data_IF_072300240875
#
_entry.id   IF_072300240875
#
_cell.length_a   1.000
_cell.length_b   1.000
_cell.length_c   1.000
_cell.angle_alpha   90.00
_cell.angle_beta   90.00
_cell.angle_gamma   90.00
#
_symmetry.space_group_name_H-M   'P 1'
#
loop_
_entity.id
_entity.type
_entity.pdbx_description
1 polymer ?
#
# COMPACT_ATOMS: atom_id res chain seq x y z
N UNK A 1 -49.27 -0.26 -12.29
CA UNK A 1 -48.58 -0.56 -12.93
C UNK A 1 -47.15 0.10 -13.06
N UNK A 2 -46.14 -1.42 -11.92
CA UNK A 2 -45.24 -0.53 -11.26
C UNK A 2 -44.14 -0.21 -11.92
N UNK A 3 -43.44 0.82 -12.37
CA UNK A 3 -42.19 1.20 -12.86
C UNK A 3 -41.37 0.71 -12.29
N UNK A 4 -40.37 -0.10 -11.14
CA UNK A 4 -39.91 -0.51 -11.06
C UNK A 4 -39.76 -2.34 -11.89
N UNK A 5 -40.94 -2.74 -11.99
CA UNK A 5 -40.75 -4.17 -12.90
C UNK A 5 -40.60 -4.29 -14.36
N UNK A 6 -41.36 -2.55 -14.75
CA UNK A 6 -40.35 -2.70 -16.67
C UNK A 6 -38.82 -2.87 -16.60
N UNK A 7 -38.48 -1.87 -15.40
CA UNK A 7 -37.07 -1.89 -15.77
C UNK A 7 -36.30 -2.94 -15.25
N UNK A 8 -36.95 -3.62 -14.10
CA UNK A 8 -36.50 -5.18 -14.28
C UNK A 8 -36.35 -6.26 -15.23
N UNK A 9 -37.39 -6.00 -15.68
CA UNK A 9 -37.67 -7.12 -17.55
C UNK A 9 -36.62 -6.11 -18.53
N UNK A 10 -36.56 -5.07 -18.45
CA UNK A 10 -35.32 -4.71 -19.61
C UNK A 10 -33.91 -4.95 -18.88
N UNK A 11 -33.55 -4.97 -17.57
CA UNK A 11 -32.50 -5.66 -17.37
C UNK A 11 -31.97 -6.51 -17.63
N UNK A 12 -33.17 -7.45 -16.90
CA UNK A 12 -32.84 -9.14 -17.18
C UNK A 12 -33.07 -9.45 -18.66
N UNK A 13 -33.78 -8.71 -19.59
CA UNK A 13 -33.69 -9.19 -21.22
C UNK A 13 -32.27 -8.81 -21.82
N UNK A 14 -31.61 -7.13 -20.67
CA UNK A 14 -30.40 -6.88 -21.44
C UNK A 14 -29.16 -8.00 -20.94
N UNK A 15 -29.37 -8.78 -19.81
CA UNK A 15 -28.61 -9.28 -18.96
C UNK A 15 -28.77 -11.14 -20.10
N UNK A 16 -29.75 -11.31 -20.45
CA UNK A 16 -30.03 -12.50 -20.93
C UNK A 16 -29.30 -12.34 -22.53
N UNK A 17 -29.39 -11.34 -23.28
CA UNK A 17 -28.41 -10.63 -24.20
C UNK A 17 -27.03 -10.78 -24.27
N UNK A 18 -26.90 -10.18 -22.72
CA UNK A 18 -25.14 -10.30 -22.28
C UNK A 18 -24.85 -11.31 -22.12
N UNK A 19 -25.64 -12.51 -21.72
CA UNK A 19 -25.20 -13.97 -21.46
C UNK A 19 -25.11 -14.51 -22.16
N UNK A 20 -25.05 -14.38 -23.71
CA UNK A 20 -24.59 -15.25 -25.11
C UNK A 20 -23.29 -14.89 -24.80
N UNK A 21 -22.34 -15.94 -24.74
CA UNK A 21 -20.54 -15.76 -24.53
C UNK A 21 -20.23 -15.63 -25.62
N UNK A 22 -20.59 -14.95 -26.89
CA UNK A 22 -19.71 -14.25 -27.85
C UNK A 22 -20.31 -12.64 -27.19
N UNK A 23 -21.20 -12.40 -26.83
CA UNK A 23 -21.31 -10.52 -26.54
C UNK A 23 -20.42 -10.32 -25.21
N UNK A 24 -20.24 -11.59 -24.34
CA UNK A 24 -19.80 -11.62 -23.52
C UNK A 24 -18.45 -11.07 -23.48
N UNK A 25 -17.78 -11.55 -24.51
CA UNK A 25 -16.18 -11.39 -24.88
C UNK A 25 -15.98 -10.06 -25.80
N UNK A 26 -16.96 -9.81 -26.46
CA UNK A 26 -16.85 -8.56 -27.20
C UNK A 26 -17.14 -7.49 -26.11
N UNK A 27 -17.69 -7.40 -24.86
CA UNK A 27 -18.29 -6.50 -24.27
C UNK A 27 -16.74 -6.56 -22.96
N UNK A 28 -16.14 -7.81 -22.76
CA UNK A 28 -15.08 -8.04 -22.15
C UNK A 28 -13.87 -6.81 -23.20
N UNK A 29 -13.58 -7.25 -24.75
CA UNK A 29 -12.40 -6.62 -25.46
C UNK A 29 -12.99 -5.08 -25.69
N UNK A 30 -14.25 -5.11 -26.11
CA UNK A 30 -14.37 -3.88 -26.17
C UNK A 30 -14.85 -2.30 -25.03
N UNK A 31 -15.15 -2.40 -23.90
CA UNK A 31 -15.84 -1.73 -22.78
C UNK A 31 -14.48 -2.24 -21.75
N UNK A 32 -14.26 -3.74 -21.41
CA UNK A 32 -13.17 -3.66 -20.14
C UNK A 32 -11.78 -3.77 -20.36
N UNK A 33 -11.13 -3.85 -21.66
CA UNK A 33 -9.69 -3.83 -22.18
C UNK A 33 -9.58 -1.88 -21.94
N UNK A 34 -10.25 -1.31 -22.67
CA UNK A 34 -9.97 0.01 -22.73
C UNK A 34 -9.73 0.92 -21.60
N UNK A 35 -11.30 0.05 -20.57
CA UNK A 35 -11.13 0.86 -19.51
C UNK A 35 -10.11 0.43 -18.36
N UNK A 36 -9.59 -0.95 -18.41
CA UNK A 36 -8.90 -1.15 -17.67
C UNK A 36 -7.47 -0.71 -18.17
N UNK A 37 -7.13 -0.69 -19.13
CA UNK A 37 -6.14 0.10 -19.90
C UNK A 37 -5.66 1.66 -19.55
N UNK A 38 -6.98 2.10 -19.18
CA UNK A 38 -7.61 3.65 -19.08
C UNK A 38 -6.87 4.18 -17.54
N UNK A 39 -7.73 3.31 -16.41
CA UNK A 39 -7.13 2.71 -15.32
C UNK A 39 -5.65 2.46 -15.03
N UNK A 40 -5.45 1.46 -15.55
CA UNK A 40 -3.83 0.60 -15.45
C UNK A 40 -2.74 1.47 -15.98
N UNK A 41 -3.14 2.77 -16.98
CA UNK A 41 -2.03 3.59 -17.45
C UNK A 41 -1.55 4.96 -16.38
N UNK A 42 -3.12 5.03 -15.56
CA UNK A 42 -3.37 6.06 -14.86
C UNK A 42 -2.41 5.58 -13.04
N UNK A 43 -2.94 4.32 -13.16
CA UNK A 43 -2.57 3.45 -11.53
C UNK A 43 -1.32 3.00 -11.58
N UNK A 44 -0.62 2.48 -12.38
CA UNK A 44 0.48 2.39 -12.74
C UNK A 44 2.23 3.78 -12.32
N UNK A 45 1.80 4.82 -12.79
CA UNK A 45 2.70 5.79 -12.69
C UNK A 45 2.16 6.00 -10.67
N UNK A 46 0.58 5.61 -9.94
CA UNK A 46 0.50 5.97 -8.55
C UNK A 46 1.26 4.96 -7.88
N UNK A 47 1.21 3.29 -8.66
CA UNK A 47 2.15 2.12 -7.84
C UNK A 47 3.60 2.88 -7.60
N UNK A 48 4.38 3.32 -9.12
CA UNK A 48 5.54 3.39 -8.64
C UNK A 48 5.85 3.98 -7.47
N UNK A 49 4.61 5.77 -7.70
CA UNK A 49 5.20 6.78 -6.93
C UNK A 49 5.00 5.86 -5.49
N UNK A 50 3.78 4.70 -4.52
CA UNK A 50 4.17 4.62 -4.07
C UNK A 50 5.11 3.69 -3.07
N UNK A 51 5.57 2.21 -3.89
CA UNK A 51 7.16 1.84 -4.18
C UNK A 51 7.84 2.65 -3.84
N UNK A 52 7.93 3.93 -4.47
CA UNK A 52 9.23 4.91 -4.00
C UNK A 52 8.86 5.39 -2.78
N UNK A 53 8.03 5.96 -2.60
CA UNK A 53 7.47 6.63 -0.95
C UNK A 53 7.66 5.50 0.47
N UNK A 54 7.70 4.15 -0.02
CA UNK A 54 7.70 3.06 0.81
C UNK A 54 9.40 2.50 0.88
N UNK A 55 10.19 2.70 -0.14
CA UNK A 55 11.02 1.99 -0.28
C UNK A 55 11.89 3.46 0.32
N UNK A 56 11.30 4.50 0.29
CA UNK A 56 12.25 5.24 1.32
C UNK A 56 11.89 5.83 2.73
N UNK A 57 10.75 5.61 2.62
CA UNK A 57 10.63 5.00 4.38
C UNK A 57 11.27 4.09 5.45
N UNK A 58 11.37 2.69 4.49
CA UNK A 58 12.37 1.11 4.35
C UNK A 58 13.85 1.82 4.64
N UNK A 59 14.35 2.75 3.99
CA UNK A 59 15.77 3.53 4.19
C UNK A 59 15.75 3.84 5.49
N UNK A 60 14.71 5.36 5.56
CA UNK A 60 14.99 5.92 6.57
C UNK A 60 15.11 5.78 8.05
N UNK A 61 13.38 4.83 7.93
CA UNK A 61 13.94 3.73 9.22
C UNK A 61 15.21 2.96 9.39
N UNK A 62 16.06 2.23 7.87
CA UNK A 62 16.47 1.46 8.40
C UNK A 62 18.28 2.36 8.80
N UNK A 63 18.17 3.33 8.07
CA UNK A 63 19.17 4.45 8.65
C UNK A 63 18.94 4.60 9.50
N UNK A 64 18.53 5.31 10.20
CA UNK A 64 17.69 5.50 11.80
C UNK A 64 18.47 4.36 12.80
N UNK A 65 17.82 3.52 12.48
CA UNK A 65 18.03 2.07 13.52
C UNK A 65 19.28 1.87 13.48
N UNK A 66 20.43 1.92 12.18
CA UNK A 66 21.75 1.35 12.12
C UNK A 66 22.51 2.77 13.13
N UNK A 67 22.24 4.37 13.02
CA UNK A 67 22.68 5.48 13.27
C UNK A 67 22.72 4.94 15.24
N UNK A 68 21.26 4.69 15.32
CA UNK A 68 21.06 4.06 16.91
C UNK A 68 22.00 3.07 17.44
N UNK A 69 22.16 2.06 17.04
CA UNK A 69 23.06 0.87 17.32
C UNK A 69 24.41 1.48 16.93
N UNK A 70 24.95 2.24 15.89
CA UNK A 70 26.54 2.63 16.04
C UNK A 70 26.49 3.97 17.27
N UNK A 71 25.60 4.70 17.49
CA UNK A 71 25.11 5.84 18.40
C UNK A 71 25.57 5.34 19.70
N UNK A 72 25.16 3.64 20.42
CA UNK A 72 25.36 2.85 21.42
C UNK A 72 26.21 1.86 21.77
N UNK A 73 28.02 2.84 21.61
CA UNK A 73 28.96 2.59 22.30
C UNK A 73 28.97 3.02 23.62
N UNK A 74 28.06 1.16 24.37
CA UNK A 74 28.85 1.19 25.61
C UNK A 74 27.82 1.86 26.97
N UNK A 75 26.93 3.31 26.78
CA UNK A 75 26.75 4.32 27.72
C UNK A 75 26.20 3.01 28.82
N UNK A 76 25.59 2.35 28.83
CA UNK A 76 25.20 1.51 29.84
C UNK A 76 26.77 1.17 30.70
N UNK A 77 27.91 0.71 30.07
CA UNK A 77 28.99 0.37 30.67
C UNK A 77 29.94 1.38 31.23
N UNK A 78 29.93 2.62 30.48
CA UNK A 78 30.45 4.15 31.04
C UNK A 78 29.93 4.16 31.99
N UNK A 79 28.95 4.17 31.96
CA UNK A 79 27.91 5.11 33.11
C UNK A 79 28.26 4.30 34.41
N UNK A 80 28.08 2.66 34.28
CA UNK A 80 28.55 1.96 35.85
C UNK A 80 30.56 1.90 35.98
N UNK A 81 30.77 2.49 34.49
CA UNK A 81 32.56 2.51 34.84
C UNK A 81 32.55 3.94 35.99
N UNK A 82 31.65 4.90 35.38
CA UNK A 82 31.77 6.15 36.54
C UNK A 82 31.60 6.19 37.53
N UNK A 83 30.67 5.26 38.12
CA UNK A 83 30.14 5.29 39.51
C UNK A 83 30.89 4.80 40.07
N UNK A 84 31.52 3.59 39.87
CA UNK A 84 32.82 2.20 41.00
C UNK A 84 33.97 3.47 41.20
N UNK A 85 34.08 4.53 40.16
CA UNK A 85 35.33 4.93 40.24
C UNK A 85 35.55 6.81 40.87
N UNK A 86 34.13 6.95 41.48
CA UNK A 86 33.68 8.25 42.39
C UNK A 86 34.36 7.61 44.05
N UNK A 87 35.63 8.53 44.25
CA UNK A 87 35.98 8.54 45.74
C UNK A 87 35.05 8.60 46.67
N UNK A 88 34.62 7.66 47.62
CA UNK A 88 33.74 7.74 48.83
C UNK A 88 34.06 9.14 49.51
N UNK A 89 33.10 10.06 49.04
CA UNK A 89 33.32 11.28 50.33
C UNK A 89 33.03 10.52 51.87
N UNK A 90 34.09 10.52 52.63
CA UNK A 90 34.01 10.67 53.60
C UNK A 90 34.36 11.81 54.81
N UNK A 91 32.78 11.80 55.30
CA UNK A 91 32.30 13.03 55.85
C UNK A 91 32.35 12.23 57.32
#
# INVERSE_FOLDING_TARGET
MDEKGVIYKWVEKIAAHLQKEENKRLIQLYLIDPILNHVLDRVFPYIILTCALFSLLVILVGMTFVIILLKVPNTGLTTAASILSQPIPIS
#
